data_IF_472338680517
#
_entry.id   IF_472338680517
#
_cell.length_a   1.000
_cell.length_b   1.000
_cell.length_c   1.000
_cell.angle_alpha   90.00
_cell.angle_beta   90.00
_cell.angle_gamma   90.00
#
_symmetry.space_group_name_H-M   'P 1'
#
loop_
_entity.id
_entity.type
_entity.pdbx_description
1 polymer ?
#
# COMPACT_ATOMS: atom_id res chain seq x y z
N UNK A 1 -41.58 -45.89 -73.06
CA UNK A 1 -42.76 -45.00 -72.63
C UNK A 1 -41.85 -43.49 -71.97
N UNK A 2 -42.26 -43.13 -73.50
CA UNK A 2 -42.53 -42.17 -74.25
C UNK A 2 -43.73 -41.40 -72.70
N UNK A 3 -43.90 -40.23 -73.08
CA UNK A 3 -43.55 -39.15 -74.29
C UNK A 3 -43.50 -37.71 -73.37
N UNK A 4 -43.00 -36.55 -74.17
CA UNK A 4 -42.17 -36.19 -75.13
C UNK A 4 -41.50 -34.85 -75.29
N UNK A 5 -40.73 -34.18 -76.38
CA UNK A 5 -40.35 -33.37 -76.53
C UNK A 5 -39.85 -32.81 -77.74
N UNK A 6 -41.03 -31.59 -78.31
CA UNK A 6 -41.27 -30.69 -79.53
C UNK A 6 -42.51 -29.69 -79.05
N UNK A 7 -42.27 -28.50 -78.96
CA UNK A 7 -42.78 -27.67 -80.44
C UNK A 7 -42.36 -26.51 -80.11
N UNK A 8 -41.64 -26.14 -81.12
CA UNK A 8 -40.95 -24.59 -81.21
C UNK A 8 -42.11 -23.74 -81.55
N UNK A 9 -41.43 -22.33 -81.80
CA UNK A 9 -42.10 -20.86 -82.20
C UNK A 9 -43.59 -20.83 -81.90
N UNK A 10 -43.55 -19.46 -81.01
CA UNK A 10 -43.96 -18.66 -81.92
C UNK A 10 -43.74 -17.26 -80.88
N UNK A 11 -42.84 -16.47 -82.22
CA UNK A 11 -42.55 -14.95 -81.52
C UNK A 11 -43.86 -13.63 -81.69
N UNK A 12 -43.30 -12.58 -80.72
CA UNK A 12 -43.91 -11.17 -80.71
C UNK A 12 -45.44 -11.61 -79.63
N UNK A 13 -45.54 -10.80 -79.19
CA UNK A 13 -45.59 -9.22 -78.93
C UNK A 13 -45.20 -8.82 -77.36
N UNK A 14 -44.64 -7.71 -77.04
CA UNK A 14 -44.67 -7.25 -75.41
C UNK A 14 -42.91 -6.84 -75.55
N UNK A 15 -42.04 -6.07 -75.72
CA UNK A 15 -40.90 -5.25 -75.68
C UNK A 15 -42.00 -3.45 -74.91
N UNK A 16 -40.82 -2.81 -74.48
CA UNK A 16 -40.95 -1.80 -73.63
C UNK A 16 -41.57 -1.81 -72.65
N UNK A 17 -41.18 -2.59 -70.90
CA UNK A 17 -41.40 -2.70 -69.97
C UNK A 17 -40.35 -2.86 -68.75
N UNK A 18 -39.78 -4.09 -69.75
CA UNK A 18 -38.50 -4.78 -68.19
C UNK A 18 -36.97 -3.86 -68.22
N UNK A 19 -36.59 -2.92 -69.30
CA UNK A 19 -35.66 -2.05 -69.31
C UNK A 19 -35.61 -1.54 -68.32
N UNK A 20 -36.50 -0.67 -67.67
CA UNK A 20 -35.77 0.17 -66.93
C UNK A 20 -35.80 -0.30 -65.89
N UNK A 21 -36.46 -1.15 -64.85
CA UNK A 21 -36.52 -1.64 -63.36
C UNK A 21 -35.13 -2.63 -63.41
N UNK A 22 -34.79 -3.41 -64.50
CA UNK A 22 -33.40 -3.73 -63.90
C UNK A 22 -32.86 -2.39 -63.84
N UNK A 23 -32.48 -1.69 -64.56
CA UNK A 23 -31.53 -0.70 -64.06
C UNK A 23 -31.78 -0.29 -63.34
N UNK A 24 -32.80 0.10 -62.40
CA UNK A 24 -32.95 0.70 -61.17
C UNK A 24 -32.57 -0.14 -59.79
N UNK A 25 -32.89 -1.50 -60.34
CA UNK A 25 -32.21 -2.52 -59.02
C UNK A 25 -31.23 -2.79 -59.18
N UNK A 26 -30.31 -2.93 -60.22
CA UNK A 26 -28.64 -3.33 -60.21
C UNK A 26 -27.99 -1.50 -60.01
N UNK A 27 -28.50 -0.31 -60.07
CA UNK A 27 -28.32 0.61 -59.56
C UNK A 27 -28.41 0.86 -57.81
N UNK A 28 -29.58 0.22 -57.29
CA UNK A 28 -30.13 -0.14 -56.31
C UNK A 28 -28.50 -0.58 -55.49
N UNK A 29 -28.41 -2.19 -56.00
CA UNK A 29 -27.57 -3.32 -55.49
C UNK A 29 -25.82 -2.26 -55.50
N UNK A 30 -25.68 -1.87 -56.47
CA UNK A 30 -24.51 -1.28 -56.61
C UNK A 30 -24.18 0.55 -55.18
N UNK A 31 -25.58 0.70 -55.13
CA UNK A 31 -25.23 1.73 -53.86
C UNK A 31 -25.29 0.90 -52.63
N UNK A 32 -25.96 0.14 -52.00
CA UNK A 32 -25.79 -0.75 -50.94
C UNK A 32 -24.49 -0.90 -51.20
N UNK A 33 -23.77 -2.02 -51.72
CA UNK A 33 -22.95 -2.72 -52.19
C UNK A 33 -21.33 -1.55 -52.10
N UNK A 34 -21.81 0.14 -52.26
CA UNK A 34 -20.73 0.75 -52.02
C UNK A 34 -21.15 1.52 -50.57
N UNK A 35 -22.69 1.42 -49.67
CA UNK A 35 -22.57 1.66 -49.11
C UNK A 35 -21.89 0.68 -47.91
N UNK A 36 -22.17 -0.21 -48.09
CA UNK A 36 -21.24 -1.32 -47.04
C UNK A 36 -20.16 -1.45 -47.13
N UNK A 37 -19.43 -1.14 -47.82
CA UNK A 37 -17.44 -1.38 -47.83
C UNK A 37 -17.34 0.49 -47.54
N UNK A 38 -18.40 1.61 -47.65
CA UNK A 38 -17.96 2.79 -47.05
C UNK A 38 -18.08 2.48 -45.45
N UNK A 39 -18.92 1.78 -44.97
CA UNK A 39 -19.20 1.65 -43.75
C UNK A 39 -18.20 0.77 -43.20
N UNK A 40 -17.81 -0.62 -43.76
CA UNK A 40 -16.22 -1.68 -43.22
C UNK A 40 -15.16 -0.83 -43.53
N UNK A 41 -14.79 -0.30 -44.53
CA UNK A 41 -13.72 0.73 -44.21
C UNK A 41 -13.69 1.66 -43.48
N UNK A 42 -14.51 2.56 -42.81
CA UNK A 42 -15.01 3.19 -41.80
C UNK A 42 -15.04 2.22 -40.23
N UNK A 43 -15.50 1.85 -40.32
CA UNK A 43 -15.29 0.67 -39.14
C UNK A 43 -13.80 0.32 -39.22
N UNK A 44 -13.08 0.35 -40.30
CA UNK A 44 -12.03 -0.15 -40.06
C UNK A 44 -10.48 0.20 -39.52
N UNK A 45 -11.28 1.30 -40.14
CA UNK A 45 -9.94 3.10 -39.89
C UNK A 45 -10.13 3.66 -38.35
N UNK A 46 -11.52 3.50 -37.89
CA UNK A 46 -11.65 3.57 -36.17
C UNK A 46 -11.29 2.49 -35.50
N UNK A 47 -11.38 1.27 -35.66
CA UNK A 47 -10.51 0.51 -35.04
C UNK A 47 -9.05 0.15 -34.93
N UNK A 48 -8.27 0.66 -35.98
CA UNK A 48 -7.12 1.13 -36.09
C UNK A 48 -6.75 2.28 -35.46
N UNK A 49 -7.46 3.15 -35.13
CA UNK A 49 -7.00 4.15 -34.41
C UNK A 49 -7.63 4.24 -33.00
N UNK A 50 -8.39 3.08 -32.61
CA UNK A 50 -8.74 2.96 -31.32
C UNK A 50 -7.35 2.07 -30.68
N UNK A 51 -7.09 1.33 -31.50
CA UNK A 51 -5.87 0.37 -31.02
C UNK A 51 -4.66 1.30 -30.97
N UNK A 52 -4.38 1.69 -31.79
CA UNK A 52 -3.20 2.89 -32.12
C UNK A 52 -3.65 3.90 -30.15
N UNK A 53 -4.35 4.26 -30.29
CA UNK A 53 -4.95 5.44 -29.11
C UNK A 53 -4.22 3.91 -27.48
N UNK A 54 -4.47 2.96 -27.96
CA UNK A 54 -4.57 2.15 -26.36
C UNK A 54 -2.96 1.72 -26.29
N UNK A 55 -2.94 1.73 -27.54
CA UNK A 55 -1.68 1.10 -27.23
C UNK A 55 -0.45 2.50 -26.98
N UNK A 56 -0.65 3.54 -27.78
CA UNK A 56 0.10 4.74 -26.81
C UNK A 56 -0.36 5.33 -25.88
N UNK A 57 -1.83 5.23 -25.18
CA UNK A 57 -2.13 4.69 -23.69
C UNK A 57 -1.06 4.02 -22.90
N UNK A 58 -0.68 2.87 -23.19
CA UNK A 58 -0.50 1.98 -22.29
C UNK A 58 0.95 2.43 -22.25
N UNK A 59 1.70 2.40 -23.98
CA UNK A 59 3.29 3.11 -23.63
C UNK A 59 3.22 4.49 -22.51
N UNK A 60 2.65 5.48 -22.69
CA UNK A 60 2.89 6.50 -22.06
C UNK A 60 2.80 5.61 -20.62
N UNK A 61 1.70 5.33 -19.83
CA UNK A 61 1.65 5.25 -18.66
C UNK A 61 2.66 3.90 -18.37
N UNK A 62 3.39 2.74 -19.30
CA UNK A 62 4.66 2.18 -18.73
C UNK A 62 5.65 3.28 -18.91
N UNK A 63 5.55 4.21 -19.57
CA UNK A 63 6.54 5.29 -18.88
C UNK A 63 6.30 5.97 -17.34
N UNK A 64 5.58 6.50 -17.91
CA UNK A 64 5.57 7.14 -16.29
C UNK A 64 5.52 6.34 -15.08
N UNK A 65 5.12 4.58 -14.92
CA UNK A 65 5.42 4.11 -14.26
C UNK A 65 6.76 3.22 -13.73
N UNK A 66 8.08 3.44 -14.94
CA UNK A 66 8.98 3.58 -15.14
C UNK A 66 10.04 4.37 -13.87
N UNK A 67 9.40 5.93 -14.74
CA UNK A 67 10.02 6.99 -14.32
C UNK A 67 9.45 6.91 -12.43
N UNK A 68 8.28 6.89 -12.08
CA UNK A 68 7.52 6.10 -10.70
C UNK A 68 8.35 5.87 -9.98
N UNK A 69 8.46 4.25 -10.49
CA UNK A 69 9.76 3.02 -10.17
C UNK A 69 11.13 3.83 -9.89
N UNK A 70 11.25 4.36 -10.57
CA UNK A 70 13.24 5.14 -10.63
C UNK A 70 12.88 6.05 -9.55
N UNK A 71 11.81 7.10 -9.54
CA UNK A 71 12.13 7.91 -8.48
C UNK A 71 11.43 7.81 -6.83
N UNK A 72 10.52 6.23 -7.05
CA UNK A 72 10.36 5.72 -5.87
C UNK A 72 12.22 5.06 -5.20
N UNK A 73 12.53 4.56 -6.06
CA UNK A 73 13.70 3.86 -6.18
C UNK A 73 15.22 4.83 -5.60
N UNK A 74 15.19 5.75 -6.42
CA UNK A 74 16.01 6.46 -5.32
C UNK A 74 15.51 7.30 -4.18
N UNK A 75 14.30 7.44 -3.81
CA UNK A 75 14.12 8.23 -2.45
C UNK A 75 14.16 6.56 -1.69
N UNK A 76 14.72 5.98 -1.70
CA UNK A 76 14.47 4.91 -0.80
C UNK A 76 15.77 4.47 -0.45
N UNK A 77 16.57 4.40 -1.84
CA UNK A 77 17.99 3.88 -1.84
C UNK A 77 19.03 5.30 -1.34
N UNK A 78 18.64 6.59 -1.72
CA UNK A 78 19.58 7.69 -1.18
C UNK A 78 19.53 8.11 0.38
N UNK A 79 20.27 7.19 0.72
CA UNK A 79 20.46 7.79 1.95
C UNK A 79 21.74 7.99 2.60
N UNK A 80 21.98 8.50 3.84
CA UNK A 80 23.44 8.36 4.57
C UNK A 80 24.26 6.71 4.59
N UNK A 81 23.45 5.94 5.23
CA UNK A 81 23.66 4.88 5.60
C UNK A 81 23.84 3.85 4.09
N UNK A 82 23.33 4.39 2.65
CA UNK A 82 23.24 3.77 1.22
C UNK A 82 25.01 4.47 0.99
N UNK A 83 25.25 6.16 1.61
CA UNK A 83 26.37 6.10 0.87
C UNK A 83 27.38 5.83 1.60
N UNK A 84 27.43 5.68 2.29
CA UNK A 84 28.50 4.64 3.72
C UNK A 84 29.16 3.35 3.07
N UNK A 85 28.12 2.75 2.75
CA UNK A 85 27.55 1.34 1.93
C UNK A 85 28.71 1.07 0.99
N UNK A 86 28.32 2.24 0.20
CA UNK A 86 28.43 2.54 -1.33
C UNK A 86 30.05 2.46 -1.80
N UNK A 87 30.41 3.73 -0.28
CA UNK A 87 31.75 4.40 -0.08
C UNK A 87 32.64 2.94 0.59
N UNK A 88 32.15 2.53 1.42
CA UNK A 88 33.03 1.21 1.64
C UNK A 88 33.39 0.39 0.86
N UNK A 89 31.99 0.02 -0.24
CA UNK A 89 32.52 -1.14 -0.88
C UNK A 89 33.34 -0.52 -2.07
N UNK A 90 33.36 0.90 -2.18
CA UNK A 90 34.50 1.46 -3.52
C UNK A 90 35.90 1.00 -3.32
N UNK A 91 36.11 1.60 -1.85
CA UNK A 91 37.29 1.41 -1.19
C UNK A 91 37.61 0.37 -0.97
N UNK A 92 36.66 -0.66 -0.01
CA UNK A 92 37.16 -2.16 -0.29
C UNK A 92 37.85 -2.83 -1.38
N UNK A 93 37.34 -3.06 -2.25
CA UNK A 93 37.76 -3.68 -3.50
C UNK A 93 38.58 -2.95 -4.45
N UNK A 94 38.69 -1.74 -4.13
CA UNK A 94 39.82 -0.94 -5.01
C UNK A 94 41.48 -1.12 -3.65
N UNK A 95 40.83 -0.92 -2.68
CA UNK A 95 42.52 -1.58 -1.55
C UNK A 95 42.98 -2.97 -2.12
N UNK A 96 41.52 -3.92 -2.02
CA UNK A 96 42.19 -5.47 -2.37
C UNK A 96 42.55 -5.43 -3.79
N UNK A 97 42.42 -4.66 -4.51
CA UNK A 97 43.00 -4.69 -5.86
C UNK A 97 44.42 -3.84 -6.23
N UNK A 98 44.76 -3.04 -5.09
CA UNK A 98 45.80 -2.49 -5.08
C UNK A 98 47.27 -3.13 -4.64
N UNK A 99 46.04 -3.70 -3.61
CA UNK A 99 47.04 -4.44 -2.53
C UNK A 99 47.78 -5.68 -3.21
N UNK A 100 46.73 -6.86 -4.12
CA UNK A 100 46.72 -7.80 -4.95
C UNK A 100 47.08 -7.76 -5.90
N UNK A 101 47.85 -6.28 -6.42
CA UNK A 101 48.61 -6.11 -7.81
C UNK A 101 50.37 -5.80 -7.17
N UNK A 102 50.49 -5.00 -6.03
CA UNK A 102 51.86 -4.56 -5.60
C UNK A 102 52.25 -5.58 -4.81
N UNK A 103 51.67 -6.75 -4.04
CA UNK A 103 52.50 -8.24 -3.74
C UNK A 103 52.33 -9.29 -4.68
N UNK A 104 53.60 -9.29 -5.22
CA UNK A 104 54.05 -10.67 -6.27
C UNK A 104 53.88 -11.76 -5.87
N UNK A 105 53.17 -12.88 -5.10
CA UNK A 105 52.93 -13.48 -4.20
C UNK A 105 51.77 -14.18 -3.78
N UNK A 106 51.38 -12.66 -2.85
CA UNK A 106 50.25 -13.21 -1.88
C UNK A 106 48.79 -12.71 -2.52
N UNK A 107 47.75 -13.74 -3.40
CA UNK A 107 46.80 -13.76 -4.19
C UNK A 107 45.78 -13.44 -2.86
N UNK A 108 45.23 -12.08 -2.91
CA UNK A 108 44.21 -11.71 -2.70
C UNK A 108 43.10 -11.96 -2.63
N UNK A 109 43.21 -12.82 -3.93
CA UNK A 109 41.68 -13.28 -4.55
C UNK A 109 41.39 -14.83 -3.94
N UNK A 110 40.08 -14.65 -3.09
CA UNK A 110 39.65 -15.78 -2.86
C UNK A 110 38.50 -16.20 -3.19
N UNK A 111 38.00 -17.26 -3.87
CA UNK A 111 36.70 -17.78 -4.07
C UNK A 111 35.44 -18.38 -2.15
N UNK A 112 34.77 -17.65 -2.39
CA UNK A 112 34.01 -17.08 -1.06
C UNK A 112 32.88 -17.72 -1.48
N UNK A 113 32.04 -18.66 -0.43
CA UNK A 113 30.77 -18.70 -1.24
C UNK A 113 29.52 -17.63 -0.44
N UNK A 114 28.86 -17.71 -1.59
CA UNK A 114 27.76 -16.48 -1.19
C UNK A 114 26.74 -17.23 -0.21
N UNK A 115 26.53 -18.42 0.29
CA UNK A 115 25.84 -18.80 1.32
C UNK A 115 25.56 -18.12 2.68
N UNK A 116 26.66 -17.47 3.43
CA UNK A 116 26.71 -16.82 4.48
C UNK A 116 25.54 -15.85 4.39
N UNK A 117 25.69 -14.87 3.06
CA UNK A 117 25.39 -13.62 2.78
C UNK A 117 23.28 -14.26 2.84
N UNK A 118 23.45 -15.21 1.80
CA UNK A 118 21.81 -15.40 1.76
C UNK A 118 20.90 -15.98 3.06
N UNK A 119 21.72 -16.72 3.76
CA UNK A 119 21.42 -17.47 5.25
C UNK A 119 21.35 -15.84 6.10
N UNK A 120 22.23 -15.34 6.49
CA UNK A 120 22.29 -14.81 7.66
C UNK A 120 21.90 -13.41 7.15
N UNK A 121 21.41 -12.93 6.28
CA UNK A 121 21.04 -11.23 5.79
C UNK A 121 19.72 -11.47 5.26
N UNK A 122 19.89 -11.80 3.68
CA UNK A 122 18.55 -11.89 2.61
C UNK A 122 17.14 -12.88 3.72
N UNK A 123 17.74 -14.15 4.56
CA UNK A 123 16.70 -14.61 4.97
C UNK A 123 16.04 -14.10 5.91
N UNK A 124 16.66 -13.50 7.06
CA UNK A 124 16.13 -12.80 8.28
C UNK A 124 15.71 -10.92 7.46
N UNK A 125 15.96 -10.55 6.48
CA UNK A 125 15.54 -9.81 5.78
C UNK A 125 13.60 -9.99 5.46
N UNK A 126 14.00 -10.87 4.68
CA UNK A 126 12.54 -11.61 4.03
C UNK A 126 11.36 -11.59 4.95
N UNK A 127 11.83 -12.09 6.23
CA UNK A 127 11.11 -12.67 7.67
C UNK A 127 10.48 -10.84 7.78
N UNK A 128 11.36 -10.33 8.02
CA UNK A 128 11.29 -8.97 8.80
C UNK A 128 10.00 -8.39 7.86
N UNK A 129 10.33 -8.55 6.38
CA UNK A 129 9.32 -7.62 5.58
C UNK A 129 7.97 -8.46 5.69
N UNK A 130 7.94 -9.27 5.67
CA UNK A 130 6.18 -10.62 5.83
C UNK A 130 5.91 -9.91 7.08
N UNK A 131 6.77 -10.04 8.16
CA UNK A 131 6.39 -9.66 9.38
C UNK A 131 5.92 -8.16 9.17
N UNK A 132 6.31 -7.08 8.71
CA UNK A 132 5.81 -5.66 8.24
C UNK A 132 4.73 -5.46 8.09
N UNK A 133 4.36 -6.41 6.60
CA UNK A 133 3.43 -6.31 6.32
C UNK A 133 2.01 -6.99 6.85
N UNK A 134 2.47 -8.13 7.17
CA UNK A 134 1.38 -9.08 8.43
C UNK A 134 0.68 -8.09 9.70
N UNK A 135 2.20 -6.78 10.40
CA UNK A 135 1.56 -6.29 10.62
C UNK A 135 0.56 -4.89 9.99
N UNK A 136 0.25 -4.53 8.90
CA UNK A 136 0.08 -3.77 8.22
C UNK A 136 -1.51 -3.91 8.52
N UNK A 137 -1.45 -4.99 7.44
CA UNK A 137 -3.02 -5.69 7.54
C UNK A 137 -3.38 -5.64 9.01
N UNK A 138 -3.47 -6.41 10.30
CA UNK A 138 -3.52 -6.41 11.27
C UNK A 138 -4.18 -5.08 11.71
N UNK A 139 -3.20 -4.13 11.09
CA UNK A 139 -4.03 -2.97 11.75
C UNK A 139 -4.75 -2.08 10.97
N UNK A 140 -5.20 -2.59 9.19
CA UNK A 140 -5.70 -2.03 9.25
C UNK A 140 -7.44 -2.47 9.37
N UNK A 141 -7.35 -4.34 9.96
CA UNK A 141 -8.31 -4.94 10.25
C UNK A 141 -8.55 -4.23 11.63
N UNK A 142 -8.18 -4.09 12.46
CA UNK A 142 -8.23 -3.25 14.33
C UNK A 142 -8.73 -1.79 13.95
N UNK A 143 -8.52 -0.98 12.50
CA UNK A 143 -9.39 0.29 12.36
C UNK A 143 -10.48 0.16 11.78
N UNK A 144 -10.63 -1.16 10.76
CA UNK A 144 -12.06 -1.03 10.24
C UNK A 144 -13.26 -1.04 11.38
N UNK A 145 -12.39 -2.61 12.21
CA UNK A 145 -13.61 -2.84 13.37
C UNK A 145 -13.78 -1.83 14.14
N UNK A 146 -12.62 -0.71 14.45
CA UNK A 146 -12.34 0.49 15.42
C UNK A 146 -13.98 1.33 14.85
N UNK A 147 -13.68 2.07 13.20
CA UNK A 147 -14.46 2.34 12.30
C UNK A 147 -15.77 1.89 12.49
N UNK A 148 -16.42 0.88 12.56
CA UNK A 148 -17.70 -0.11 12.87
C UNK A 148 -18.38 0.41 14.11
N UNK A 149 -17.34 0.51 14.93
CA UNK A 149 -17.58 0.59 16.18
C UNK A 149 -17.72 2.01 16.92
N UNK A 150 -17.47 2.93 16.20
CA UNK A 150 -17.51 4.17 16.43
C UNK A 150 -18.72 4.74 15.88
N UNK A 151 -19.20 4.12 14.74
CA UNK A 151 -20.21 4.57 14.03
C UNK A 151 -21.62 3.87 14.62
N UNK A 152 -21.19 2.55 14.88
CA UNK A 152 -22.88 1.78 16.03
C UNK A 152 -22.98 2.61 17.74
N UNK A 153 -21.93 3.39 18.09
CA UNK A 153 -22.52 3.37 19.39
C UNK A 153 -22.88 4.94 19.36
N UNK A 154 -22.12 5.68 18.26
CA UNK A 154 -23.72 6.82 17.99
C UNK A 154 -25.03 6.70 17.47
N UNK A 155 -25.07 5.59 16.96
CA UNK A 155 -26.09 4.97 15.86
C UNK A 155 -26.95 4.67 17.17
N UNK A 156 -26.05 3.87 18.04
CA UNK A 156 -27.36 3.60 19.33
C UNK A 156 -27.53 4.42 20.28
N UNK A 157 -26.89 5.52 20.29
CA UNK A 157 -27.31 7.11 21.22
C UNK A 157 -28.27 7.91 20.03
N UNK A 158 -28.55 7.69 19.16
CA UNK A 158 -29.30 8.49 18.16
C UNK A 158 -30.59 7.71 18.08
N UNK A 159 -30.46 6.14 16.99
CA UNK A 159 -32.09 5.55 16.83
C UNK A 159 -32.57 4.60 17.73
N UNK A 160 -31.96 4.09 18.60
CA UNK A 160 -32.39 2.71 19.36
C UNK A 160 -33.41 3.61 20.57
N UNK A 161 -34.92 2.90 20.15
CA UNK A 161 -35.71 3.27 20.84
C UNK A 161 -36.62 2.34 21.72
N UNK A 162 -36.60 3.03 22.62
CA UNK A 162 -37.23 2.27 23.95
C UNK A 162 -38.83 2.60 24.21
N UNK A 163 -39.58 2.73 23.01
CA UNK A 163 -40.57 3.35 23.20
C UNK A 163 -41.41 4.42 24.31
N UNK A 164 -42.46 4.50 25.24
CA UNK A 164 -42.86 4.36 26.33
C UNK A 164 -42.36 4.88 27.35
N UNK A 165 -41.11 4.31 27.37
CA UNK A 165 -40.33 4.19 28.50
C UNK A 165 -39.29 5.33 28.59
N UNK A 166 -39.82 6.59 28.19
CA UNK A 166 -39.11 8.03 28.33
C UNK A 166 -37.76 8.32 27.01
N UNK A 167 -38.46 7.80 25.99
CA UNK A 167 -37.14 8.00 25.24
C UNK A 167 -37.38 9.77 24.76
N UNK A 168 -38.62 9.92 24.83
CA UNK A 168 -38.84 11.74 24.88
C UNK A 168 -38.36 12.22 26.19
N UNK A 169 -37.95 11.71 27.13
CA UNK A 169 -37.57 12.73 28.36
C UNK A 169 -35.75 12.37 28.55
N UNK A 170 -35.35 11.89 27.58
CA UNK A 170 -33.92 12.27 27.45
C UNK A 170 -33.36 13.81 26.85
N UNK A 171 -32.25 14.45 27.27
CA UNK A 171 -32.21 15.45 27.00
C UNK A 171 -31.68 15.65 25.51
N UNK A 172 -32.34 16.54 24.20
CA UNK A 172 -32.28 16.57 22.95
C UNK A 172 -30.37 17.05 22.54
N UNK A 173 -29.94 17.42 23.23
CA UNK A 173 -27.97 17.03 23.22
C UNK A 173 -27.36 15.85 23.34
N UNK A 174 -28.17 14.81 23.96
CA UNK A 174 -27.28 13.89 23.96
C UNK A 174 -26.97 13.23 22.96
N UNK A 175 -27.60 13.22 21.87
CA UNK A 175 -26.87 12.42 20.78
C UNK A 175 -25.87 13.75 20.20
N UNK A 176 -25.92 14.72 20.41
CA UNK A 176 -24.65 15.59 19.89
C UNK A 176 -22.79 15.56 21.01
N UNK A 177 -23.63 15.22 22.41
CA UNK A 177 -22.96 15.27 23.84
C UNK A 177 -22.08 13.85 23.17
N UNK A 178 -22.63 12.93 23.02
CA UNK A 178 -22.01 11.73 22.57
C UNK A 178 -20.87 11.68 21.46
N UNK A 179 -21.43 12.20 20.30
CA UNK A 179 -20.47 12.43 18.86
C UNK A 179 -19.76 13.44 19.05
N UNK A 180 -19.77 14.47 20.17
CA UNK A 180 -18.50 14.83 20.44
C UNK A 180 -17.15 14.15 21.19
N UNK A 181 -17.87 13.86 22.27
CA UNK A 181 -17.10 12.65 23.02
C UNK A 181 -16.27 11.65 22.19
N UNK A 182 -16.99 11.15 20.86
CA UNK A 182 -16.34 9.95 19.82
C UNK A 182 -15.47 10.94 19.05
N UNK A 183 -15.90 12.31 18.80
CA UNK A 183 -14.87 13.41 17.93
C UNK A 183 -13.37 13.62 19.26
N UNK A 184 -13.34 13.48 20.39
CA UNK A 184 -12.97 13.81 21.18
C UNK A 184 -12.43 12.75 20.97
N UNK A 185 -12.41 11.22 21.30
CA UNK A 185 -11.65 10.31 21.76
C UNK A 185 -10.89 9.81 20.28
N UNK A 186 -11.74 10.34 18.84
CA UNK A 186 -10.57 9.85 17.59
C UNK A 186 -9.59 11.11 17.53
N UNK A 187 -9.43 12.32 18.31
CA UNK A 187 -8.40 13.13 17.94
C UNK A 187 -7.08 12.46 18.90
N UNK A 188 -7.54 12.14 20.15
CA UNK A 188 -6.71 11.39 21.01
C UNK A 188 -6.03 10.29 20.71
N UNK A 189 -6.54 9.37 19.78
CA UNK A 189 -6.01 8.05 19.16
C UNK A 189 -5.42 8.72 17.90
N UNK A 190 -5.84 9.38 16.85
CA UNK A 190 -4.86 10.31 16.18
C UNK A 190 -3.62 11.07 16.42
N UNK A 191 -3.67 11.56 17.63
CA UNK A 191 -2.59 11.81 18.18
C UNK A 191 -1.22 10.70 18.87
N UNK A 192 -1.93 9.94 19.31
CA UNK A 192 -1.32 9.06 19.65
C UNK A 192 -0.61 8.10 18.36
N UNK A 193 -1.37 7.94 17.15
CA UNK A 193 -1.21 6.81 16.11
C UNK A 193 -0.29 8.05 14.84
N UNK A 194 -0.32 9.42 15.13
CA UNK A 194 0.45 10.38 14.41
C UNK A 194 1.76 10.33 14.62
N UNK A 195 1.82 10.28 16.38
CA UNK A 195 3.43 10.92 17.15
C UNK A 195 4.83 9.71 16.53
N UNK A 196 5.92 10.15 16.27
CA UNK A 196 6.85 9.19 16.15
C UNK A 196 7.53 8.08 17.16
N UNK A 197 7.49 7.38 16.95
CA UNK A 197 8.38 5.72 17.91
C UNK A 197 9.41 5.69 18.39
N UNK A 198 9.42 6.52 19.72
CA UNK A 198 11.00 6.36 20.41
C UNK A 198 11.10 5.29 20.84
N UNK A 199 11.35 3.92 20.32
CA UNK A 199 11.39 2.25 20.53
C UNK A 199 12.49 1.87 20.01
N UNK A 200 13.81 2.75 19.26
CA UNK A 200 14.85 2.76 18.84
C UNK A 200 16.02 2.41 19.56
N UNK A 201 16.97 1.45 19.49
CA UNK A 201 18.18 1.18 19.87
C UNK A 201 18.66 2.48 20.64
N UNK A 202 19.27 3.36 19.92
CA UNK A 202 19.56 4.58 20.47
C UNK A 202 18.76 5.29 21.09
N UNK A 203 17.52 5.33 21.21
CA UNK A 203 16.83 6.11 22.85
C UNK A 203 16.74 4.76 23.65
N UNK A 204 17.29 3.69 23.88
CA UNK A 204 17.66 3.25 25.01
C UNK A 204 19.13 3.12 25.12
N UNK A 205 20.17 2.87 24.58
CA UNK A 205 21.16 3.31 24.56
C UNK A 205 22.12 4.60 24.55
N UNK A 206 21.56 6.24 24.29
CA UNK A 206 22.51 6.79 24.20
C UNK A 206 21.66 7.47 25.19
N UNK A 207 22.13 8.90 25.72
CA UNK A 207 21.82 9.89 27.05
C UNK A 207 20.85 10.70 26.14
N UNK A 208 21.21 11.37 25.20
CA UNK A 208 20.17 11.91 24.35
C UNK A 208 18.84 11.64 24.43
N UNK A 209 19.30 10.23 23.46
CA UNK A 209 18.33 9.73 22.91
C UNK A 209 17.26 9.14 23.87
N UNK A 210 17.61 8.93 24.99
CA UNK A 210 16.70 8.65 26.26
C UNK A 210 16.45 9.94 26.76
N UNK A 211 16.45 11.06 26.84
CA UNK A 211 15.89 12.13 27.16
C UNK A 211 14.68 12.78 26.22
N UNK A 212 15.32 12.56 25.19
CA UNK A 212 13.80 12.24 23.83
C UNK A 212 12.99 12.02 24.20
N UNK A 213 13.56 10.36 24.45
CA UNK A 213 11.93 9.11 24.74
C UNK A 213 11.46 9.62 25.81
N UNK A 214 11.83 10.08 26.73
CA UNK A 214 10.85 10.31 28.21
C UNK A 214 9.73 11.54 27.66
N UNK A 215 10.23 12.40 27.22
CA UNK A 215 9.51 13.54 26.77
C UNK A 215 8.45 12.78 25.98
N UNK A 216 8.59 12.10 24.89
CA UNK A 216 7.69 11.46 23.88
C UNK A 216 6.68 10.75 25.37
N UNK A 217 7.23 9.63 25.73
CA UNK A 217 6.55 8.91 26.74
C UNK A 217 5.52 9.53 27.57
N UNK A 218 5.62 10.67 28.37
CA UNK A 218 4.95 11.75 29.02
C UNK A 218 4.24 11.86 28.59
N UNK A 219 4.22 12.31 27.46
CA UNK A 219 2.96 12.40 26.22
C UNK A 219 1.88 12.10 25.70
N UNK A 220 2.68 10.20 25.26
CA UNK A 220 1.53 8.86 25.20
C UNK A 220 0.26 9.40 26.70
N UNK A 221 1.18 8.63 27.47
CA UNK A 221 0.56 8.86 28.69
C UNK A 221 -0.46 9.94 29.09
N UNK A 222 -0.07 10.96 28.73
CA UNK A 222 -1.30 12.05 29.03
C UNK A 222 -2.07 11.77 27.97
N UNK A 223 -2.27 11.18 26.85
CA UNK A 223 -3.46 10.88 25.20
C UNK A 223 -4.23 9.58 26.30
N UNK A 224 -3.14 8.34 26.59
CA UNK A 224 -4.14 7.64 27.27
C UNK A 224 -4.94 7.50 28.54
N UNK A 225 -4.35 8.53 29.56
CA UNK A 225 -5.16 9.18 30.12
C UNK A 225 -6.65 9.79 29.90
N UNK A 226 -6.52 10.30 29.27
CA UNK A 226 -7.62 11.12 28.44
C UNK A 226 -8.26 10.48 27.61
N UNK A 227 -8.11 9.09 27.07
CA UNK A 227 -9.15 8.06 26.57
C UNK A 227 -9.62 7.38 27.28
N UNK A 228 -8.99 7.07 28.46
CA UNK A 228 -9.71 6.65 29.70
C UNK A 228 -11.15 7.19 30.12
N UNK A 229 -10.61 8.70 30.27
CA UNK A 229 -11.76 9.61 30.83
C UNK A 229 -12.74 10.05 29.57
N UNK A 230 -12.58 9.75 28.20
CA UNK A 230 -13.57 9.93 27.46
C UNK A 230 -14.20 8.51 27.57
N UNK A 231 -13.76 7.04 27.72
CA UNK A 231 -14.66 6.05 28.20
C UNK A 231 -15.24 6.05 29.19
N UNK A 232 -15.12 6.75 30.33
CA UNK A 232 -16.13 7.13 31.29
C UNK A 232 -16.88 7.74 31.10
N UNK A 233 -16.58 9.02 30.22
CA UNK A 233 -17.80 9.97 30.23
C UNK A 233 -18.90 9.19 29.20
N UNK A 234 -18.68 8.41 27.97
CA UNK A 234 -19.46 7.20 27.11
C UNK A 234 -20.37 6.70 28.10
N UNK A 235 -19.55 5.78 29.35
CA UNK A 235 -20.50 5.18 29.95
C UNK A 235 -21.64 5.85 30.84
N UNK A 236 -21.04 6.89 31.05
CA UNK A 236 -21.96 8.27 32.39
C UNK A 236 -23.20 8.44 31.21
N UNK A 237 -22.61 8.68 29.63
CA UNK A 237 -24.07 8.65 28.75
C UNK A 237 -25.09 7.54 28.83
N UNK A 238 -24.51 6.30 28.97
CA UNK A 238 -25.79 5.07 28.99
C UNK A 238 -26.26 4.69 30.72
N UNK A 239 -25.97 5.42 31.75
CA UNK A 239 -26.54 5.83 32.88
C UNK A 239 -27.22 6.70 33.05
N UNK A 240 -27.06 7.96 31.90
CA UNK A 240 -28.08 8.90 31.81
C UNK A 240 -29.28 8.34 30.84
N UNK A 241 -29.26 7.59 29.96
CA UNK A 241 -30.23 6.55 29.11
C UNK A 241 -31.01 5.90 30.25
N UNK A 242 -30.23 5.06 31.06
CA UNK A 242 -30.96 4.18 32.05
C UNK A 242 -31.79 4.72 32.99
N UNK A 243 -31.71 6.13 33.59
CA UNK A 243 -32.13 6.90 33.89
C UNK A 243 -33.53 7.14 33.72
N UNK A 244 -33.28 7.67 32.57
CA UNK A 244 -34.38 7.75 31.26
C UNK A 244 -35.58 6.69 30.74
N UNK A 245 -34.82 5.18 31.21
CA UNK A 245 -35.84 4.31 31.14
C UNK A 245 -35.06 3.26 30.17
N UNK A 246 -34.53 3.46 29.70
CA UNK A 246 -33.73 2.69 28.73
C UNK A 246 -33.36 1.28 30.08
N UNK A 247 -34.18 0.00 28.38
CA UNK A 247 -33.65 -1.22 29.64
C UNK A 247 -32.27 -2.11 29.76
N UNK A 248 -32.31 -2.65 30.82
CA UNK A 248 -30.71 -3.05 31.00
C UNK A 248 -30.05 -3.93 30.28
N UNK A 249 -30.76 -4.84 29.69
CA UNK A 249 -29.93 -5.07 28.49
C UNK A 249 -29.42 -4.75 27.27
N UNK A 250 -30.36 -3.64 26.34
CA UNK A 250 -29.85 -2.72 26.19
C UNK A 250 -28.86 -1.63 26.03
N UNK A 251 -28.81 -1.31 27.42
CA UNK A 251 -27.68 -0.71 28.56
C UNK A 251 -26.22 -1.42 28.16
N UNK A 252 -26.59 -2.57 28.63
CA UNK A 252 -25.27 -3.40 28.28
C UNK A 252 -24.76 -3.83 27.29
N UNK A 253 -25.88 -4.03 26.41
CA UNK A 253 -25.16 -3.76 24.44
C UNK A 253 -24.47 -2.43 24.32
N UNK A 254 -24.39 -1.52 24.45
CA UNK A 254 -23.81 -0.20 24.46
C UNK A 254 -22.79 -0.36 25.40
N UNK A 255 -22.61 -0.47 26.35
CA UNK A 255 -21.52 -1.03 27.33
C UNK A 255 -20.40 -1.59 27.03
N UNK A 256 -20.86 -3.21 26.02
CA UNK A 256 -20.19 -3.86 25.36
C UNK A 256 -19.73 -3.25 24.20
N UNK A 257 -19.94 -2.65 23.27
CA UNK A 257 -20.10 -1.63 21.96
C UNK A 257 -18.56 -0.91 22.85
N UNK A 258 -19.09 -0.10 24.13
CA UNK A 258 -17.43 0.96 24.52
C UNK A 258 -16.73 0.33 24.55
N UNK A 259 -16.55 -0.96 25.41
CA UNK A 259 -15.59 -2.09 25.95
C UNK A 259 -14.81 -2.74 24.46
N UNK A 260 -15.07 -3.16 23.76
CA UNK A 260 -15.50 -3.78 22.49
C UNK A 260 -14.20 -2.27 21.54
N UNK A 261 -14.89 -1.09 21.36
CA UNK A 261 -14.02 -0.38 20.99
C UNK A 261 -12.70 0.33 21.74
N UNK A 262 -12.49 -0.05 22.73
CA UNK A 262 -11.85 0.03 23.94
C UNK A 262 -10.26 -0.72 23.78
N UNK A 263 -10.73 -1.90 23.93
CA UNK A 263 -10.25 -3.14 23.12
C UNK A 263 -9.27 -3.32 22.03
N UNK A 264 -10.25 -2.36 20.66
CA UNK A 264 -9.80 -2.17 19.32
C UNK A 264 -8.64 -1.18 19.29
N UNK A 265 -8.89 -0.19 20.10
CA UNK A 265 -7.46 1.03 20.55
C UNK A 265 -6.57 0.65 21.32
N UNK A 266 -6.64 -0.50 22.29
CA UNK A 266 -5.58 -0.74 22.60
C UNK A 266 -4.78 -1.48 22.22
N UNK A 267 -5.61 -2.84 21.61
CA UNK A 267 -4.63 -3.67 20.33
C UNK A 267 -4.07 -2.64 19.31
N UNK A 268 -4.45 -1.53 18.48
CA UNK A 268 -3.88 -0.67 17.46
C UNK A 268 -2.85 0.05 18.42
N UNK A 269 -2.82 0.20 19.44
CA UNK A 269 -1.99 1.09 20.44
C UNK A 269 -0.05 -0.21 20.20
N UNK A 270 -1.29 -1.56 20.89
CA UNK A 270 0.05 -2.88 20.67
C UNK A 270 0.78 -2.33 19.71
N UNK A 271 0.01 -2.74 18.18
CA UNK A 271 0.83 -2.95 16.92
C UNK A 271 1.55 -1.79 16.87
N UNK A 272 1.41 -0.42 17.00
CA UNK A 272 2.15 0.45 16.80
C UNK A 272 3.44 0.59 17.82
N UNK A 273 3.41 0.18 19.54
CA UNK A 273 4.68 0.21 19.89
C UNK A 273 5.53 -1.06 19.90
N UNK A 274 4.96 -1.89 19.73
CA UNK A 274 5.32 -3.48 19.91
C UNK A 274 5.84 -3.35 18.52
N UNK A 275 6.90 -3.23 17.86
CA UNK A 275 7.42 -3.68 16.52
C UNK A 275 8.09 -4.18 16.28
N UNK A 276 8.59 -4.61 15.78
CA UNK A 276 9.27 -6.17 14.91
C UNK A 276 10.92 -5.97 16.00
N UNK A 277 11.81 -6.89 15.94
CA UNK A 277 12.77 -7.24 16.97
C UNK A 277 13.81 -6.22 17.11
N UNK A 278 14.04 -5.27 17.68
CA UNK A 278 15.43 -4.90 17.75
C UNK A 278 16.54 -5.36 17.18
N UNK A 279 16.84 -6.58 18.04
CA UNK A 279 18.29 -7.18 17.93
C UNK A 279 18.17 -7.64 16.28
N UNK A 280 17.43 -8.22 15.48
CA UNK A 280 17.59 -8.30 14.54
C UNK A 280 17.80 -7.48 13.32
N UNK A 281 16.73 -6.68 13.16
CA UNK A 281 17.68 -5.17 12.58
C UNK A 281 18.73 -4.65 12.67
N UNK A 282 19.23 -5.08 14.12
CA UNK A 282 20.66 -3.88 14.41
C UNK A 282 21.74 -4.81 13.67
N UNK A 283 21.52 -6.41 13.85
CA UNK A 283 22.31 -7.49 13.85
C UNK A 283 22.52 -7.50 12.05
N UNK A 284 21.27 -7.51 11.00
CA UNK A 284 21.47 -7.11 9.28
C UNK A 284 21.57 -5.92 9.09
N UNK A 285 21.83 -4.77 9.69
CA UNK A 285 21.96 -3.52 9.84
C UNK A 285 24.01 -3.48 9.98
N UNK A 286 24.13 -4.58 11.07
CA UNK A 286 25.80 -4.51 10.61
C UNK A 286 26.50 -5.30 9.78
N UNK A 287 25.65 -6.71 9.71
CA UNK A 287 25.91 -7.27 8.44
C UNK A 287 26.32 -6.90 6.78
N UNK A 288 25.36 -5.98 6.81
CA UNK A 288 24.80 -5.51 5.65
C UNK A 288 26.59 -4.15 5.01
N UNK A 289 26.48 -3.48 6.41
CA UNK A 289 28.00 -3.00 6.20
C UNK A 289 29.22 -3.28 6.24
N UNK A 290 29.33 -4.65 6.97
CA UNK A 290 30.62 -5.68 6.97
C UNK A 290 30.64 -6.18 5.98
N UNK A 291 29.72 -6.75 5.03
CA UNK A 291 29.78 -7.48 3.52
C UNK A 291 30.66 -6.89 2.94
N UNK A 292 30.91 -5.78 2.46
CA UNK A 292 32.18 -5.53 1.20
C UNK A 292 33.49 -5.40 1.88
N UNK A 293 33.35 -5.67 3.03
CA UNK A 293 35.14 -5.49 3.65
C UNK A 293 35.26 -7.37 3.49
N UNK A 294 34.71 -7.88 3.99
CA UNK A 294 34.92 -9.77 3.42
C UNK A 294 34.49 -10.08 2.36
N UNK A 295 33.75 -9.93 1.41
CA UNK A 295 33.63 -9.90 -0.40
C UNK A 295 34.59 -9.14 -0.90
N UNK A 296 35.48 -7.98 -0.76
CA UNK A 296 36.26 -7.85 -1.79
C UNK A 296 37.30 -8.83 -2.26
N UNK A 297 37.71 -9.47 -1.29
CA UNK A 297 38.83 -10.41 -1.99
C UNK A 297 38.19 -11.09 -2.58
N UNK A 298 36.82 -11.10 -3.18
CA UNK A 298 35.75 -12.36 -4.56
C UNK A 298 35.80 -11.71 -5.55
N UNK A 299 35.78 -10.50 -5.24
CA UNK A 299 35.50 -9.29 -6.51
C UNK A 299 36.74 -9.04 -7.01
N UNK A 300 38.31 -9.76 -6.68
CA UNK A 300 39.57 -9.17 -6.78
C UNK A 300 40.07 -10.75 -7.33
N UNK A 301 39.12 -11.58 -7.17
CA UNK A 301 39.06 -13.48 -7.31
C UNK A 301 38.83 -13.17 -9.19
N UNK A 302 37.64 -12.75 -9.15
CA UNK A 302 36.80 -12.29 -10.23
C UNK A 302 37.47 -12.11 -11.70
N UNK A 303 37.89 -10.71 -10.89
CA UNK A 303 39.24 -10.63 -12.11
C UNK A 303 40.79 -10.98 -12.74
N UNK A 304 40.73 -12.46 -11.77
CA UNK A 304 42.04 -13.32 -11.72
C UNK A 304 41.79 -14.57 -11.97
N UNK A 305 40.40 -15.35 -12.92
CA UNK A 305 40.03 -16.43 -12.34
C UNK A 305 40.57 -17.34 -13.45
N UNK A 306 40.27 -16.30 -14.40
CA UNK A 306 40.66 -17.15 -15.62
C UNK A 306 41.58 -16.68 -17.19
N UNK A 307 42.54 -17.67 -17.40
CA UNK A 307 43.59 -17.28 -18.25
C UNK A 307 43.38 -16.81 -19.51
N UNK A 308 42.03 -16.73 -19.96
CA UNK A 308 41.44 -16.95 -21.56
C UNK A 308 40.25 -15.37 -21.28
N UNK A 309 39.88 -15.39 -19.99
CA UNK A 309 38.79 -13.74 -19.81
C UNK A 309 38.90 -13.54 -18.76
N UNK A 310 39.75 -12.29 -18.35
CA UNK A 310 40.10 -11.72 -17.22
C UNK A 310 38.99 -10.17 -17.70
N UNK A 311 38.23 -10.24 -16.42
CA UNK A 311 37.21 -9.41 -16.63
C UNK A 311 37.92 -8.01 -15.91
N UNK A 312 37.41 -7.00 -16.82
CA UNK A 312 37.75 -5.42 -16.49
C UNK A 312 37.78 -5.35 -14.87
N UNK A 313 38.27 -4.63 -14.24
CA UNK A 313 38.30 -4.10 -12.78
C UNK A 313 37.35 -3.25 -12.46
N UNK A 314 36.88 -2.21 -13.63
CA UNK A 314 35.54 -1.20 -13.85
C UNK A 314 34.32 -2.79 -13.50
N UNK A 315 34.39 -3.51 -14.28
CA UNK A 315 33.24 -4.47 -14.09
C UNK A 315 33.03 -5.47 -12.94
N UNK A 316 34.18 -5.39 -11.88
CA UNK A 316 34.65 -6.11 -10.62
C UNK A 316 34.04 -5.27 -9.68
N UNK A 317 34.28 -3.94 -9.75
CA UNK A 317 33.75 -2.53 -8.92
C UNK A 317 32.62 -2.46 -9.32
N UNK A 318 31.66 -2.22 -10.26
CA UNK A 318 30.35 -2.08 -10.63
C UNK A 318 29.64 -3.34 -9.95
N UNK A 319 29.93 -4.32 -10.10
CA UNK A 319 29.68 -5.52 -9.27
C UNK A 319 29.62 -5.38 -7.74
N UNK A 320 30.61 -4.86 -7.33
CA UNK A 320 31.37 -4.64 -5.69
C UNK A 320 29.96 -3.32 -5.06
N UNK A 321 29.47 -2.35 -5.74
CA UNK A 321 28.36 -1.48 -5.83
C UNK A 321 27.21 -1.61 -6.08
N UNK A 322 26.55 -2.35 -7.14
CA UNK A 322 25.42 -2.72 -7.42
C UNK A 322 24.84 -4.23 -6.40
N UNK A 323 26.06 -4.81 -6.06
CA UNK A 323 25.15 -6.04 -5.10
C UNK A 323 25.25 -5.44 -3.64
N UNK A 324 26.19 -4.18 -2.76
CA UNK A 324 25.92 -3.48 -2.19
C UNK A 324 24.56 -2.57 -1.79
N UNK A 325 24.27 -1.83 -3.22
CA UNK A 325 23.32 -1.34 -3.02
C UNK A 325 21.99 -1.88 -3.38
N UNK A 326 21.90 -3.32 -3.78
CA UNK A 326 20.81 -4.33 -3.83
C UNK A 326 20.49 -4.37 -2.20
N UNK A 327 21.54 -4.82 -1.35
CA UNK A 327 21.23 -5.11 -0.04
C UNK A 327 20.96 -4.29 1.35
N UNK A 328 21.80 -2.85 0.66
CA UNK A 328 21.08 -1.46 1.59
C UNK A 328 19.77 -1.07 0.98
N UNK A 329 19.11 -1.17 0.00
CA UNK A 329 18.42 -0.86 -0.79
C UNK A 329 16.77 -1.55 -0.04
N UNK A 330 16.99 -3.06 -0.09
CA UNK A 330 16.02 -3.56 0.37
C UNK A 330 16.02 -3.78 2.08
N UNK A 331 16.92 -3.12 2.93
CA UNK A 331 17.07 -3.06 4.17
C UNK A 331 16.55 -1.30 4.30
N UNK A 332 16.54 -0.58 3.48
CA UNK A 332 15.90 1.14 2.82
C UNK A 332 14.45 0.13 3.23
N UNK A 333 13.68 -0.48 2.27
CA UNK A 333 12.42 -0.70 2.47
C UNK A 333 12.03 -1.26 3.61
N UNK A 334 12.78 -2.23 3.93
CA UNK A 334 12.06 -2.96 5.07
C UNK A 334 11.91 -1.80 6.19
N UNK A 335 12.89 -0.84 6.86
CA UNK A 335 13.08 0.08 7.32
C UNK A 335 11.62 0.97 7.37
N UNK A 336 11.18 1.33 6.05
CA UNK A 336 10.12 2.15 5.58
C UNK A 336 8.89 1.37 5.63
N UNK A 337 8.90 0.00 5.70
CA UNK A 337 7.74 -0.49 5.96
C UNK A 337 7.35 -0.85 7.68
N UNK A 338 8.79 -0.96 8.52
CA UNK A 338 8.31 -1.07 10.05
C UNK A 338 7.47 -0.38 10.71
N UNK A 339 6.98 1.01 10.43
CA UNK A 339 6.40 1.89 11.05
C UNK A 339 4.75 1.91 9.88
N UNK A 340 3.45 1.21 10.37
CA UNK A 340 2.38 1.67 9.12
C UNK A 340 1.60 2.67 9.59
N UNK A 341 2.49 3.67 10.61
CA UNK A 341 1.46 5.01 10.32
C UNK A 341 1.95 6.01 10.17
N UNK A 342 3.55 5.96 10.90
CA UNK A 342 3.90 7.23 10.67
C UNK A 342 5.52 6.81 9.44
N UNK A 343 5.27 5.89 9.30
CA UNK A 343 6.45 5.21 8.37
C UNK A 343 6.59 6.19 6.98
N UNK A 344 7.94 6.40 6.46
CA UNK A 344 8.41 7.10 5.15
C UNK A 344 7.77 6.25 4.41
N UNK A 345 7.73 5.05 4.18
CA UNK A 345 7.02 4.08 2.84
C UNK A 345 6.04 4.78 2.86
N UNK A 346 5.23 4.77 1.01
CA UNK A 346 4.05 5.06 0.29
C UNK A 346 3.00 4.21 0.85
N UNK A 347 3.13 2.96 1.76
CA UNK A 347 1.81 2.06 1.90
C UNK A 347 1.42 2.42 2.98
N UNK A 348 1.65 3.82 3.72
CA UNK A 348 1.36 3.37 5.19
C UNK A 348 0.05 3.94 5.01
N UNK A 349 -0.83 3.54 6.45
CA UNK A 349 -2.28 3.82 6.73
C UNK A 349 -2.19 5.03 6.35
N UNK A 350 -3.56 5.58 5.86
CA UNK A 350 -3.39 7.20 5.49
C UNK A 350 -4.42 7.52 6.95
N UNK A 351 -3.86 7.63 7.81
CA UNK A 351 -4.79 7.59 9.03
C UNK A 351 -5.30 9.13 9.28
N UNK A 352 -4.88 10.37 8.96
CA UNK A 352 -5.46 11.30 8.79
C UNK A 352 -7.03 11.01 7.87
N UNK A 353 -6.64 10.66 6.32
CA UNK A 353 -7.74 10.66 5.61
C UNK A 353 -9.27 9.36 6.17
N UNK A 354 -8.83 8.57 7.06
CA UNK A 354 -9.28 7.40 7.36
C UNK A 354 -9.97 8.69 8.62
N UNK A 355 -9.74 9.61 9.29
CA UNK A 355 -10.18 9.84 10.26
C UNK A 355 -11.01 11.35 10.09
N UNK A 356 -10.73 11.85 8.78
CA UNK A 356 -11.76 12.64 8.24
C UNK A 356 -12.95 11.93 7.74
N UNK A 357 -13.02 11.10 7.21
CA UNK A 357 -14.01 9.75 6.50
C UNK A 357 -14.60 9.34 8.13
N UNK A 358 -14.28 9.37 9.06
CA UNK A 358 -14.92 8.60 10.15
C UNK A 358 -15.38 10.09 11.12
N UNK A 359 -15.12 11.23 10.77
CA UNK A 359 -15.89 12.16 10.93
C UNK A 359 -16.98 12.58 10.06
N UNK A 360 -17.10 12.10 8.99
CA UNK A 360 -18.07 12.92 7.98
C UNK A 360 -18.97 11.49 8.43
N UNK A 361 -18.76 10.05 8.53
CA UNK A 361 -19.47 9.19 8.87
C UNK A 361 -20.74 9.34 10.68
N UNK A 362 -19.36 10.01 10.73
CA UNK A 362 -20.13 10.67 12.67
C UNK A 362 -21.13 11.70 12.60
N UNK A 363 -21.48 12.35 11.29
CA UNK A 363 -22.14 13.42 10.89
C UNK A 363 -23.35 13.14 10.31
N UNK A 364 -23.41 12.14 9.14
CA UNK A 364 -24.32 11.53 8.69
C UNK A 364 -25.00 10.71 9.72
N UNK A 365 -24.51 10.18 10.92
CA UNK A 365 -25.06 9.04 11.78
C UNK A 365 -26.01 10.31 12.80
N UNK A 366 -25.46 11.40 12.78
CA UNK A 366 -26.93 11.89 13.48
C UNK A 366 -27.96 12.69 13.03
N UNK A 367 -27.52 13.15 11.30
CA UNK A 367 -28.59 13.87 11.03
C UNK A 367 -29.81 12.70 10.22
N UNK A 368 -29.84 11.71 11.38
CA UNK A 368 -31.03 10.56 10.37
C UNK A 368 -32.17 11.02 10.94
N UNK A 369 -32.85 11.97 11.69
CA UNK A 369 -33.95 12.38 12.68
C UNK A 369 -34.59 13.59 12.21
N UNK A 370 -34.78 14.21 11.05
CA UNK A 370 -35.26 14.86 10.12
C UNK A 370 -36.76 14.68 9.77
N UNK A 371 -37.21 13.33 9.26
CA UNK A 371 -38.22 12.82 8.61
C UNK A 371 -39.00 12.08 9.17
N UNK A 372 -39.41 11.79 10.42
CA UNK A 372 -40.54 11.09 10.99
C UNK A 372 -41.38 11.99 12.05
#
# INVERSE_FOLDING_TARGET
>A
MSADSQVFDTVSTANDRGGADLLSEMRMQMIVEQEDDCHSQAASEHHGSLVFRHASEGFHDAILDLYAATKIFCIHLVTFESMFVILCSIVTTTLYYVFGHNSDGTRFGANISWMIVSFAIVAPMIMQIKQAFARREMALDVMAEAKALFVNILLANTLWNWGKNGRSTLPPDHALKTKTLLKQLLFEVSSILLMPTHTRGRHRLTVHGQRVASKHAAAIGRHQLSIVAHFKRLHEQVEVMKGEGLPANEASRINQYHWMLHARLEKLFNIKFYRTPQATRSFTRLFILVLPIFYGPYYVYLTKSDEYHSTNFVFCLALSVVTSLSMIGVFNVEKAMGDPFVGGGMDRIRVRETISQMHEMLDIALETRKNQ
#
